data_IF_371732297195
#
_entry.id   IF_371732297195
#
_cell.length_a   1.000
_cell.length_b   1.000
_cell.length_c   1.000
_cell.angle_alpha   90.00
_cell.angle_beta   90.00
_cell.angle_gamma   90.00
#
_symmetry.space_group_name_H-M   'P 1'
#
loop_
_entity.id
_entity.type
_entity.pdbx_description
1 polymer ?
#
# COMPACT_ATOMS: atom_id res chain seq x y z
N UNK A 1 -45.07 -39.66 21.28
CA UNK A 1 -44.47 -38.56 22.33
C UNK A 1 -43.81 -37.70 21.68
N UNK A 2 -44.49 -36.27 21.60
CA UNK A 2 -43.50 -34.98 21.62
C UNK A 2 -42.55 -35.16 22.73
N UNK A 3 -41.39 -34.93 22.11
CA UNK A 3 -40.09 -34.70 23.54
C UNK A 3 -40.21 -33.26 23.31
N UNK A 4 -40.55 -32.60 24.40
CA UNK A 4 -40.92 -30.61 24.50
C UNK A 4 -39.56 -30.44 24.99
N UNK A 5 -38.60 -29.58 23.92
CA UNK A 5 -37.42 -29.21 24.58
C UNK A 5 -37.96 -29.08 26.18
N UNK A 6 -36.98 -29.16 26.81
CA UNK A 6 -36.43 -28.64 28.37
C UNK A 6 -36.93 -27.21 27.91
N UNK A 7 -37.73 -26.29 29.52
CA UNK A 7 -37.50 -24.89 29.33
C UNK A 7 -36.52 -24.22 29.50
N UNK A 8 -35.27 -24.76 30.16
CA UNK A 8 -33.89 -24.27 29.89
C UNK A 8 -33.41 -23.85 29.01
N UNK A 9 -33.80 -24.93 28.04
CA UNK A 9 -33.55 -25.07 26.33
C UNK A 9 -34.20 -24.29 25.41
N UNK A 10 -35.48 -23.50 25.66
CA UNK A 10 -36.47 -22.57 25.12
C UNK A 10 -35.77 -21.81 24.23
N UNK A 11 -35.42 -21.92 22.75
CA UNK A 11 -34.70 -21.14 21.58
C UNK A 11 -35.20 -19.75 21.86
N UNK A 12 -34.96 -18.43 22.47
CA UNK A 12 -35.25 -17.37 22.15
C UNK A 12 -34.44 -17.38 20.88
N UNK A 13 -35.52 -16.29 19.91
CA UNK A 13 -34.92 -15.71 18.94
C UNK A 13 -33.98 -14.58 18.90
N UNK A 14 -32.97 -14.95 18.19
CA UNK A 14 -31.51 -14.30 18.29
C UNK A 14 -31.92 -12.83 18.03
N UNK A 15 -33.18 -12.55 17.13
CA UNK A 15 -33.71 -11.40 16.37
C UNK A 15 -33.72 -9.77 17.62
N UNK A 16 -34.17 -10.97 18.81
CA UNK A 16 -34.66 -9.83 19.89
C UNK A 16 -33.62 -9.64 20.88
N UNK A 17 -32.46 -9.60 20.37
CA UNK A 17 -31.49 -9.22 21.07
C UNK A 17 -30.40 -7.84 20.11
N UNK A 18 -31.47 -7.99 19.12
CA UNK A 18 -30.55 -6.63 17.74
C UNK A 18 -31.37 -5.37 18.32
N UNK A 19 -30.97 -4.26 17.83
CA UNK A 19 -31.78 -3.04 18.75
C UNK A 19 -31.63 -1.81 17.37
N UNK A 20 -31.49 -2.57 15.79
CA UNK A 20 -31.90 -1.71 14.66
C UNK A 20 -33.55 -2.25 14.62
N UNK A 21 -34.03 -1.09 13.85
CA UNK A 21 -35.88 -1.19 13.90
C UNK A 21 -35.34 -0.54 12.33
N UNK A 22 -34.96 0.54 11.83
CA UNK A 22 -35.18 0.18 10.26
C UNK A 22 -33.70 1.69 10.25
N UNK A 23 -34.08 1.23 8.48
CA UNK A 23 -32.37 2.19 8.19
C UNK A 23 -32.85 3.03 6.97
N UNK A 24 -32.70 4.28 7.12
CA UNK A 24 -33.06 4.90 5.74
C UNK A 24 -31.65 5.21 5.00
N UNK A 25 -31.93 5.31 3.13
CA UNK A 25 -30.80 5.23 2.41
C UNK A 25 -30.48 6.98 2.29
N UNK A 26 -31.41 7.63 2.57
CA UNK A 26 -31.14 8.99 1.95
C UNK A 26 -30.04 9.32 3.01
N UNK A 27 -30.39 9.71 3.98
CA UNK A 27 -29.39 9.96 5.61
C UNK A 27 -28.31 9.47 5.85
N UNK A 28 -28.22 8.04 5.17
CA UNK A 28 -27.26 6.87 5.94
C UNK A 28 -27.53 6.34 7.74
N UNK A 29 -28.23 6.37 8.29
CA UNK A 29 -28.57 6.89 9.91
C UNK A 29 -29.57 5.43 10.20
N UNK A 30 -29.28 4.72 11.02
CA UNK A 30 -29.76 3.49 11.46
C UNK A 30 -30.89 4.18 12.88
N UNK A 31 -31.93 4.18 12.53
CA UNK A 31 -33.20 4.02 13.64
C UNK A 31 -33.08 2.91 14.73
N UNK A 32 -32.57 3.04 15.69
CA UNK A 32 -32.74 1.95 16.98
C UNK A 32 -33.59 1.68 18.17
N UNK A 33 -33.86 0.65 18.75
CA UNK A 33 -34.73 1.09 20.17
C UNK A 33 -34.23 2.24 21.01
N UNK A 34 -34.72 2.91 20.74
CA UNK A 34 -35.07 3.94 21.84
C UNK A 34 -33.21 4.99 21.64
N UNK A 35 -32.34 4.71 20.54
CA UNK A 35 -31.46 5.51 19.55
C UNK A 35 -30.78 5.58 18.25
N UNK A 36 -30.40 6.44 18.07
CA UNK A 36 -29.95 6.83 16.54
C UNK A 36 -28.25 6.74 16.52
N UNK A 37 -28.06 6.29 15.20
CA UNK A 37 -26.74 5.93 15.08
C UNK A 37 -26.37 5.64 13.56
N UNK A 38 -24.83 5.69 13.14
CA UNK A 38 -24.52 5.49 11.88
C UNK A 38 -23.06 4.72 12.04
N UNK A 39 -22.70 3.92 11.40
CA UNK A 39 -21.61 3.45 11.02
C UNK A 39 -20.67 3.85 9.87
N UNK A 40 -19.55 3.89 9.98
CA UNK A 40 -18.78 4.19 9.02
C UNK A 40 -17.42 2.81 9.28
N UNK A 41 -17.43 2.29 7.68
CA UNK A 41 -16.22 1.68 7.17
C UNK A 41 -15.31 2.04 6.98
N UNK A 42 -13.92 1.77 7.07
CA UNK A 42 -12.52 2.86 6.90
C UNK A 42 -11.97 1.88 7.27
N UNK A 43 -10.25 1.71 6.50
CA UNK A 43 -9.13 1.29 6.43
C UNK A 43 -8.78 1.65 7.67
N UNK A 44 -7.81 0.64 8.53
CA UNK A 44 -7.14 0.41 9.36
C UNK A 44 -5.59 1.61 9.13
N UNK A 45 -5.82 2.13 10.09
CA UNK A 45 -4.21 3.17 10.32
C UNK A 45 -3.14 2.48 10.06
N UNK A 46 -2.35 1.96 9.01
CA UNK A 46 -1.10 2.22 9.34
C UNK A 46 -0.03 2.04 9.47
N UNK A 47 -0.37 3.66 10.22
CA UNK A 47 0.31 4.61 11.05
C UNK A 47 -0.80 5.50 11.81
N UNK A 48 -0.29 5.91 12.75
CA UNK A 48 -1.51 7.06 13.58
C UNK A 48 -0.47 7.80 13.89
N UNK A 49 -0.78 9.04 13.57
CA UNK A 49 0.09 10.34 13.76
C UNK A 49 -0.47 11.10 14.78
N UNK A 50 0.54 11.95 15.86
CA UNK A 50 0.19 12.85 17.08
C UNK A 50 -0.73 13.71 16.38
N UNK A 51 -1.03 13.95 15.07
CA UNK A 51 -2.09 14.96 15.36
C UNK A 51 -3.34 14.27 14.73
N UNK A 52 -3.36 12.77 14.33
CA UNK A 52 -4.22 11.88 14.00
C UNK A 52 -4.87 11.82 15.39
N UNK A 53 -4.16 11.16 16.42
CA UNK A 53 -4.48 11.41 17.79
C UNK A 53 -4.96 12.16 18.45
N UNK A 54 -4.81 13.60 18.71
CA UNK A 54 -5.46 15.01 18.69
C UNK A 54 -6.75 14.98 18.16
N UNK A 55 -6.76 15.12 16.72
CA UNK A 55 -8.21 14.95 15.97
C UNK A 55 -9.02 13.96 16.79
N UNK A 56 -8.98 12.83 16.92
CA UNK A 56 -9.22 11.79 18.01
C UNK A 56 -10.15 12.25 18.86
N UNK A 57 -9.05 12.93 19.74
CA UNK A 57 -8.94 13.18 21.33
C UNK A 57 -9.88 14.29 21.11
N UNK A 58 -10.03 15.46 20.08
CA UNK A 58 -10.76 16.64 20.45
C UNK A 58 -11.99 15.91 19.56
N UNK A 59 -12.45 15.35 18.53
CA UNK A 59 -13.42 14.50 18.53
C UNK A 59 -14.40 13.79 19.34
N UNK A 60 -13.63 12.97 20.47
CA UNK A 60 -14.06 12.53 21.81
C UNK A 60 -14.43 13.82 23.18
N UNK A 61 -13.65 14.48 23.00
CA UNK A 61 -13.81 15.63 24.07
C UNK A 61 -15.25 16.69 23.67
N UNK A 62 -15.64 16.81 22.06
CA UNK A 62 -16.69 17.72 22.13
C UNK A 62 -17.79 17.21 22.33
N UNK A 63 -18.76 17.97 23.39
CA UNK A 63 -20.00 17.62 23.71
C UNK A 63 -20.94 17.67 22.46
N UNK A 64 -20.53 18.58 21.51
CA UNK A 64 -21.42 18.64 20.13
C UNK A 64 -21.35 17.01 19.26
N UNK A 65 -19.67 16.78 19.37
CA UNK A 65 -20.01 15.03 18.51
C UNK A 65 -20.47 14.10 18.90
N UNK A 66 -20.18 13.73 20.25
CA UNK A 66 -20.46 12.87 21.48
C UNK A 66 -20.80 13.69 22.98
N UNK A 67 -22.13 13.80 22.75
CA UNK A 67 -22.74 13.92 23.85
C UNK A 67 -22.44 13.03 24.98
N UNK A 68 -23.16 13.53 26.27
CA UNK A 68 -22.95 12.81 27.48
C UNK A 68 -24.39 11.51 27.17
N UNK A 69 -23.86 10.37 27.57
CA UNK A 69 -24.64 9.01 27.50
C UNK A 69 -24.68 8.32 26.01
N UNK A 70 -23.67 9.21 24.83
CA UNK A 70 -23.87 8.24 23.86
C UNK A 70 -22.76 7.05 23.74
N UNK A 71 -22.59 6.53 22.77
CA UNK A 71 -21.35 5.39 22.70
C UNK A 71 -20.65 5.62 21.44
N UNK A 72 -19.39 5.46 21.30
CA UNK A 72 -18.86 5.18 20.18
C UNK A 72 -18.00 4.03 20.25
N UNK A 73 -18.23 3.03 19.15
CA UNK A 73 -17.74 1.69 19.33
C UNK A 73 -16.43 1.65 18.12
N UNK A 74 -15.50 1.18 18.28
CA UNK A 74 -14.52 0.54 17.15
C UNK A 74 -14.24 -0.64 17.18
N UNK A 75 -14.80 -1.11 15.85
CA UNK A 75 -14.63 -2.64 15.86
C UNK A 75 -13.54 -3.06 14.14
N UNK A 76 -12.42 -4.40 14.68
CA UNK A 76 -11.40 -3.93 14.22
C UNK A 76 -11.94 -5.60 13.03
N UNK A 77 -12.26 -5.54 12.26
CA UNK A 77 -12.96 -7.23 11.91
C UNK A 77 -12.02 -7.32 10.30
N UNK A 78 -11.85 -8.40 10.31
CA UNK A 78 -11.41 -9.58 9.29
C UNK A 78 -12.10 -10.31 8.49
N UNK A 79 -12.05 -9.76 7.52
CA UNK A 79 -13.18 -10.35 6.33
C UNK A 79 -12.48 -11.29 5.25
N UNK A 80 -12.98 -12.80 4.72
CA UNK A 80 -12.36 -13.64 4.16
C UNK A 80 -12.47 -13.25 2.67
N UNK A 81 -13.72 -12.27 2.50
CA UNK A 81 -14.22 -12.07 1.69
C UNK A 81 -12.87 -10.57 0.86
N UNK A 82 -12.39 -11.51 -0.11
CA UNK A 82 -11.10 -10.21 -0.60
C UNK A 82 -11.24 -10.14 -2.56
N UNK A 83 -12.52 -10.45 -2.93
CA UNK A 83 -12.71 -10.34 -4.15
C UNK A 83 -12.65 -9.11 -4.69
N UNK A 84 -12.86 -7.91 -3.94
CA UNK A 84 -12.60 -6.51 -4.50
C UNK A 84 -11.48 -6.33 -4.76
N UNK A 85 -10.36 -6.91 -4.06
CA UNK A 85 -9.04 -6.87 -4.30
C UNK A 85 -8.28 -7.88 -5.66
N UNK A 86 -9.16 -9.24 -5.50
CA UNK A 86 -8.54 -9.83 -6.56
C UNK A 86 -9.36 -9.32 -8.01
N UNK A 87 -10.62 -8.88 -7.99
CA UNK A 87 -11.28 -8.81 -9.15
C UNK A 87 -10.26 -7.01 -9.81
N UNK A 88 -10.25 -6.31 -8.93
CA UNK A 88 -9.76 -4.46 -9.17
C UNK A 88 -8.53 -5.29 -9.88
N UNK A 89 -7.35 -6.25 -9.23
CA UNK A 89 -5.82 -6.25 -9.43
C UNK A 89 -5.83 -7.20 -10.60
N UNK A 90 -6.68 -7.97 -11.15
CA UNK A 90 -6.64 -9.13 -12.48
C UNK A 90 -7.26 -8.14 -13.25
N UNK A 91 -8.37 -6.83 -13.35
CA UNK A 91 -8.97 -6.30 -14.57
C UNK A 91 -7.87 -5.33 -15.16
N UNK A 92 -6.73 -5.25 -14.71
CA UNK A 92 -5.70 -4.41 -15.11
C UNK A 92 -4.79 -5.10 -15.92
N UNK A 93 -4.62 -6.92 -16.26
CA UNK A 93 -3.64 -7.34 -16.41
C UNK A 93 -4.33 -7.89 -18.06
N UNK A 94 -2.97 -7.31 -18.49
CA UNK A 94 -3.31 -7.43 -20.44
C UNK A 94 -2.39 -8.35 -21.07
N UNK A 95 -2.93 -9.02 -21.84
CA UNK A 95 -2.43 -10.44 -22.65
C UNK A 95 -2.46 -11.70 -22.05
N UNK A 96 -2.74 -12.43 -22.94
CA UNK A 96 -2.92 -14.28 -22.45
C UNK A 96 -2.54 -14.71 -21.44
N UNK A 97 -1.15 -14.78 -21.54
CA UNK A 97 -0.05 -15.04 -20.62
C UNK A 97 -0.09 -14.23 -18.90
N UNK A 98 -0.32 -12.97 -19.42
CA UNK A 98 -0.95 -12.31 -17.78
C UNK A 98 -1.88 -12.26 -17.52
N UNK A 99 -2.61 -12.79 -17.89
CA UNK A 99 -4.50 -12.93 -17.62
C UNK A 99 -4.04 -14.07 -16.89
N UNK A 100 -3.53 -15.61 -17.71
CA UNK A 100 -3.58 -16.74 -16.81
C UNK A 100 -2.80 -16.98 -15.83
N UNK A 101 -1.55 -16.11 -15.68
CA UNK A 101 -0.94 -15.93 -14.56
C UNK A 101 -1.56 -15.47 -12.83
N UNK A 102 -2.36 -14.37 -13.65
CA UNK A 102 -3.25 -13.67 -12.65
C UNK A 102 -4.47 -14.42 -12.19
N UNK A 103 -5.13 -15.35 -12.70
CA UNK A 103 -6.36 -16.41 -12.63
C UNK A 103 -5.72 -17.45 -11.32
N UNK A 104 -4.63 -18.07 -11.86
CA UNK A 104 -3.80 -18.83 -10.77
C UNK A 104 -3.79 -17.81 -9.65
N UNK A 105 -2.93 -16.76 -9.90
CA UNK A 105 -2.65 -16.22 -8.69
C UNK A 105 -4.06 -15.60 -7.75
N UNK A 106 -5.01 -15.25 -8.37
CA UNK A 106 -6.00 -14.77 -7.82
C UNK A 106 -6.86 -16.20 -6.66
N UNK A 107 -7.03 -17.09 -7.59
CA UNK A 107 -7.27 -18.49 -7.23
C UNK A 107 -6.72 -18.76 -5.63
N UNK A 108 -4.99 -18.91 -6.02
CA UNK A 108 -4.22 -19.19 -4.82
C UNK A 108 -4.54 -18.54 -3.58
N UNK A 109 -4.69 -16.94 -3.83
CA UNK A 109 -4.95 -16.11 -2.70
C UNK A 109 -6.27 -15.89 -2.11
N UNK A 110 -7.82 -16.73 -3.15
CA UNK A 110 -8.85 -16.76 -2.48
C UNK A 110 -8.94 -18.22 -1.23
N UNK A 111 -8.18 -18.62 -1.78
CA UNK A 111 -7.93 -20.30 -1.38
C UNK A 111 -7.33 -20.14 -0.31
N UNK A 112 -6.41 -19.80 0.33
CA UNK A 112 -5.94 -18.56 1.22
C UNK A 112 -6.65 -18.36 1.81
N UNK A 113 -7.79 -17.19 1.48
CA UNK A 113 -8.59 -16.56 2.43
C UNK A 113 -9.54 -16.93 2.80
N UNK A 114 -10.11 -18.46 2.02
CA UNK A 114 -11.71 -18.71 2.86
C UNK A 114 -11.27 -20.16 3.15
N UNK A 115 -10.19 -20.89 2.65
CA UNK A 115 -9.83 -22.49 3.45
C UNK A 115 -9.17 -22.16 4.85
N UNK A 116 -8.06 -21.71 4.68
CA UNK A 116 -6.83 -21.58 5.50
C UNK A 116 -7.30 -20.35 6.65
N UNK A 117 -7.52 -19.41 6.09
CA UNK A 117 -8.09 -17.70 6.85
C UNK A 117 -6.69 -16.93 7.06
N UNK A 118 -5.63 -17.22 6.40
CA UNK A 118 -4.44 -17.00 6.78
C UNK A 118 -4.35 -15.42 5.51
N UNK A 119 -5.52 -15.18 5.00
CA UNK A 119 -5.74 -13.64 3.94
C UNK A 119 -6.80 -13.47 4.44
N UNK A 120 -6.70 -11.62 5.08
CA UNK A 120 -7.98 -11.49 5.21
C UNK A 120 -7.62 -9.95 4.66
N UNK A 121 -9.24 -9.14 4.05
CA UNK A 121 -8.94 -7.89 4.49
C UNK A 121 -9.85 -7.62 5.89
N UNK A 122 -8.78 -6.65 6.47
CA UNK A 122 -8.86 -6.07 7.36
C UNK A 122 -9.91 -4.84 7.38
N UNK A 123 -10.46 -4.33 7.68
CA UNK A 123 -11.85 -3.05 8.13
C UNK A 123 -12.14 -2.71 9.45
N UNK A 124 -11.81 -1.63 9.39
CA UNK A 124 -13.02 -0.65 10.96
C UNK A 124 -14.08 -0.74 10.64
N UNK A 125 -14.87 -1.02 11.64
CA UNK A 125 -16.38 -0.52 11.40
C UNK A 125 -16.62 0.79 12.98
N UNK A 126 -16.44 1.48 12.75
CA UNK A 126 -16.70 2.81 13.51
C UNK A 126 -18.32 3.38 13.66
N UNK A 127 -18.60 2.89 14.75
CA UNK A 127 -20.18 3.02 15.08
C UNK A 127 -20.60 4.06 16.05
N UNK A 128 -21.24 5.11 15.85
CA UNK A 128 -21.85 6.05 17.29
C UNK A 128 -23.00 6.00 17.25
N UNK A 129 -23.82 5.66 18.60
CA UNK A 129 -24.99 5.83 19.01
C UNK A 129 -24.92 7.09 20.01
N UNK A 130 -26.44 7.47 19.69
CA UNK A 130 -26.75 8.85 20.48
C UNK A 130 -28.43 8.37 21.21
N UNK A 131 -28.28 8.32 22.58
CA UNK A 131 -30.01 7.60 22.86
C UNK A 131 -30.44 8.55 23.27
N UNK A 132 -31.24 9.58 22.27
CA UNK A 132 -32.53 10.42 21.94
C UNK A 132 -33.41 10.29 20.83
N UNK A 133 -34.78 9.72 20.71
CA UNK A 133 -35.61 9.96 19.84
C UNK A 133 -35.92 10.87 19.32
N UNK A 134 -35.16 11.94 19.70
CA UNK A 134 -35.71 13.59 19.66
C UNK A 134 -34.69 14.74 18.74
N UNK A 135 -33.50 13.51 18.47
CA UNK A 135 -32.07 14.20 18.19
C UNK A 135 -32.53 14.48 16.29
N UNK A 136 -32.06 15.55 16.68
CA UNK A 136 -32.26 16.31 15.47
C UNK A 136 -31.40 15.68 14.01
N UNK A 137 -31.94 15.60 12.76
CA UNK A 137 -31.42 14.63 12.02
C UNK A 137 -30.25 15.43 11.68
N UNK A 138 -29.81 16.66 11.36
CA UNK A 138 -29.08 16.99 10.26
C UNK A 138 -27.93 17.29 11.80
N UNK A 139 -27.74 17.36 13.07
CA UNK A 139 -26.91 17.34 13.72
C UNK A 139 -26.02 15.80 13.78
N UNK A 140 -26.96 14.41 13.52
CA UNK A 140 -26.47 13.37 13.01
C UNK A 140 -25.62 13.54 11.98
N UNK A 141 -26.09 13.75 11.11
CA UNK A 141 -25.67 14.15 9.65
C UNK A 141 -24.19 15.16 9.88
N UNK A 142 -23.96 16.52 10.29
CA UNK A 142 -23.04 16.77 11.23
C UNK A 142 -21.78 16.10 11.62
N UNK A 143 -22.27 15.64 12.60
CA UNK A 143 -21.44 14.26 13.18
C UNK A 143 -20.78 13.36 12.64
N UNK A 144 -21.37 12.82 12.00
CA UNK A 144 -21.06 11.93 11.03
C UNK A 144 -19.98 12.49 9.66
N UNK A 145 -20.25 13.28 9.20
CA UNK A 145 -19.24 13.71 7.99
C UNK A 145 -18.27 14.37 8.98
N UNK A 146 -18.66 15.63 10.35
CA UNK A 146 -17.32 15.87 11.47
C UNK A 146 -15.89 14.24 11.58
N UNK A 147 -16.58 13.40 11.57
CA UNK A 147 -16.13 11.84 12.08
C UNK A 147 -15.69 11.52 10.45
N UNK A 148 -15.87 11.50 9.38
CA UNK A 148 -15.54 11.41 8.45
C UNK A 148 -13.83 12.03 8.37
N UNK A 149 -14.48 13.39 8.26
CA UNK A 149 -13.21 14.37 8.08
C UNK A 149 -12.56 13.94 9.11
N UNK A 150 -12.64 13.57 10.22
CA UNK A 150 -11.33 13.32 11.14
C UNK A 150 -10.65 11.76 10.72
N UNK A 151 -11.31 11.51 10.20
CA UNK A 151 -10.36 9.72 9.54
C UNK A 151 -9.55 10.16 7.87
N UNK A 152 -9.98 11.01 7.28
CA UNK A 152 -9.25 11.28 6.04
C UNK A 152 -7.78 12.14 6.03
N UNK A 153 -7.43 12.73 7.26
CA UNK A 153 -6.49 14.00 7.10
C UNK A 153 -5.29 12.66 7.50
N UNK A 154 -5.28 11.45 7.72
CA UNK A 154 -4.03 10.98 8.58
C UNK A 154 -2.93 10.55 7.90
N UNK A 155 -1.60 10.72 8.48
CA UNK A 155 -0.23 10.10 7.42
C UNK A 155 0.72 10.32 8.82
N UNK A 156 1.41 9.34 9.13
CA UNK A 156 2.89 8.60 10.32
C UNK A 156 3.29 9.43 11.65
N UNK A 157 3.41 8.84 12.69
CA UNK A 157 4.67 7.85 12.81
C UNK A 157 4.87 7.51 14.54
N UNK A 158 5.32 6.37 14.87
CA UNK A 158 5.94 5.56 16.08
C UNK A 158 5.23 4.52 17.06
N UNK A 159 5.64 4.29 18.07
CA UNK A 159 5.86 2.89 17.71
C UNK A 159 5.36 2.23 19.49
N UNK A 160 4.61 1.46 19.23
CA UNK A 160 4.08 0.27 19.91
C UNK A 160 4.85 -0.49 21.39
N UNK A 161 5.80 -0.22 21.53
CA UNK A 161 6.96 -0.31 22.82
C UNK A 161 6.47 -0.29 24.62
N UNK A 162 6.08 1.45 23.93
CA UNK A 162 5.65 2.29 25.18
C UNK A 162 4.45 2.07 25.91
N UNK A 163 3.69 1.40 25.33
CA UNK A 163 2.01 1.38 25.18
C UNK A 163 2.25 0.29 26.01
N UNK A 164 2.75 -0.97 25.44
CA UNK A 164 2.74 -2.69 26.20
C UNK A 164 3.03 -1.93 27.78
N UNK A 165 4.07 -1.16 28.01
CA UNK A 165 4.67 -0.68 29.17
C UNK A 165 4.09 -0.28 30.31
N UNK A 166 3.00 0.96 29.54
CA UNK A 166 1.90 1.84 30.54
C UNK A 166 0.98 0.59 30.63
N UNK A 167 0.37 -0.23 30.20
CA UNK A 167 -1.11 -0.64 30.27
C UNK A 167 -0.53 -1.89 31.77
N UNK A 168 0.78 -2.49 31.65
CA UNK A 168 0.88 -3.34 33.39
C UNK A 168 1.02 -2.19 33.89
N UNK A 169 1.51 -1.12 34.20
CA UNK A 169 2.27 -0.05 35.33
C UNK A 169 0.26 0.77 35.85
N UNK A 170 -0.59 0.51 34.73
CA UNK A 170 -1.87 0.72 35.46
C UNK A 170 -2.00 -0.06 35.65
N UNK A 171 -2.07 -1.47 36.00
CA UNK A 171 -2.76 -2.66 36.87
C UNK A 171 -3.80 -3.37 35.75
N UNK A 172 -3.67 -3.23 34.43
CA UNK A 172 -4.70 -4.00 33.43
C UNK A 172 -4.42 -5.47 33.52
N UNK A 173 -5.24 -6.20 33.83
CA UNK A 173 -5.02 -7.47 33.86
C UNK A 173 -6.15 -7.96 32.81
N UNK A 174 -5.94 -9.11 31.81
CA UNK A 174 -6.80 -9.82 30.91
C UNK A 174 -7.13 -11.05 31.88
N UNK A 175 -8.70 -10.92 31.62
CA UNK A 175 -9.82 -11.87 32.35
C UNK A 175 -10.57 -12.56 31.23
N UNK A 176 -10.23 -13.79 31.89
CA UNK A 176 -10.84 -14.73 30.64
C UNK A 176 -11.85 -14.61 30.47
N UNK A 177 -12.78 -14.64 29.02
CA UNK A 177 -14.00 -14.55 29.36
C UNK A 177 -14.55 -16.28 29.32
N UNK A 178 -14.89 -16.43 30.24
CA UNK A 178 -15.49 -17.80 30.38
C UNK A 178 -17.26 -17.51 30.68
N UNK A 179 -18.07 -18.03 29.24
CA UNK A 179 -19.74 -18.02 30.04
C UNK A 179 -20.13 -16.61 29.29
N UNK A 180 -19.37 -15.67 28.76
CA UNK A 180 -19.50 -14.39 28.11
C UNK A 180 -20.03 -14.36 26.79
N UNK A 181 -20.29 -15.56 26.35
CA UNK A 181 -20.03 -15.46 24.47
C UNK A 181 -21.33 -14.49 24.40
N UNK A 182 -22.34 -14.54 24.40
CA UNK A 182 -23.21 -14.07 23.68
C UNK A 182 -23.15 -12.19 24.02
N UNK A 183 -23.03 -11.78 25.25
CA UNK A 183 -22.40 -10.80 25.92
C UNK A 183 -21.12 -9.94 25.26
N UNK A 184 -20.04 -11.16 24.41
CA UNK A 184 -19.21 -10.60 23.86
C UNK A 184 -20.05 -10.97 22.24
N UNK A 185 -20.56 -11.52 22.02
CA UNK A 185 -21.19 -11.14 20.37
C UNK A 185 -22.28 -10.49 20.46
N UNK A 186 -23.09 -10.24 21.24
CA UNK A 186 -23.98 -8.82 21.17
C UNK A 186 -22.73 -7.56 21.33
N UNK A 187 -21.88 -7.47 21.94
CA UNK A 187 -20.70 -6.17 21.82
C UNK A 187 -20.01 -6.23 20.83
N UNK A 188 -20.02 -7.08 20.03
CA UNK A 188 -18.92 -7.25 18.86
C UNK A 188 -19.94 -7.04 17.51
N UNK A 189 -21.42 -6.39 17.79
CA UNK A 189 -22.16 -5.79 17.15
C UNK A 189 -22.40 -4.44 17.20
N UNK A 190 -22.10 -3.47 16.03
CA UNK A 190 -22.32 -2.26 15.75
C UNK A 190 -23.43 -1.60 16.84
N UNK A 191 -23.23 -0.80 17.24
CA UNK A 191 -24.89 0.46 17.94
C UNK A 191 -25.09 -0.86 19.29
N UNK A 192 -24.88 -1.42 19.78
CA UNK A 192 -25.25 -2.21 20.63
C UNK A 192 -25.03 -1.94 22.35
N UNK A 193 -24.54 -1.16 22.25
CA UNK A 193 -23.34 -0.73 23.29
C UNK A 193 -24.69 0.41 24.70
N UNK A 194 -25.62 1.47 24.03
CA UNK A 194 -26.09 2.65 24.48
C UNK A 194 -27.70 2.43 24.00
N UNK A 195 -28.49 2.68 24.68
CA UNK A 195 -29.67 2.59 24.18
C UNK A 195 -30.91 3.51 25.46
N UNK A 196 -31.84 4.44 25.07
CA UNK A 196 -32.70 4.80 25.86
C UNK A 196 -33.64 4.16 26.91
N UNK A 197 -33.19 4.12 28.13
CA UNK A 197 -33.59 3.62 29.27
C UNK A 197 -34.84 3.99 29.52
N UNK A 198 -35.61 3.73 30.71
CA UNK A 198 -37.25 4.06 30.94
C UNK A 198 -36.44 5.45 32.06
N UNK A 199 -37.56 6.28 31.84
CA UNK A 199 -37.38 7.26 32.83
C UNK A 199 -37.78 7.12 34.14
N UNK A 200 -36.34 7.15 34.98
CA UNK A 200 -36.54 7.27 36.22
C UNK A 200 -36.77 8.42 37.35
N UNK A 201 -37.32 8.42 38.55
CA UNK A 201 -37.45 9.70 39.07
C UNK A 201 -36.54 10.99 39.13
N UNK A 202 -35.42 10.40 38.74
CA UNK A 202 -34.18 11.46 38.82
C UNK A 202 -33.94 11.31 37.41
N UNK A 203 -34.40 11.31 36.33
CA UNK A 203 -34.39 11.79 34.62
C UNK A 203 -34.18 10.97 33.97
N UNK A 204 -34.17 10.28 32.57
CA UNK A 204 -33.67 9.48 31.85
C UNK A 204 -32.72 8.95 31.92
N UNK A 205 -32.53 7.54 31.96
CA UNK A 205 -31.71 6.23 32.33
C UNK A 205 -31.00 5.97 30.57
N UNK A 206 -29.42 6.26 30.51
CA UNK A 206 -29.22 5.22 29.89
C UNK A 206 -28.96 3.47 30.17
N UNK A 207 -29.53 2.99 28.90
CA UNK A 207 -29.57 1.12 28.83
C UNK A 207 -28.94 0.72 28.28
N UNK A 208 -28.05 -0.75 27.46
CA UNK A 208 -27.65 -1.28 27.07
C UNK A 208 -26.50 -2.31 27.05
N UNK A 209 -26.13 -2.99 26.49
CA UNK A 209 -24.55 -4.08 26.70
C UNK A 209 -23.71 -3.20 27.50
N UNK A 210 -23.32 -2.36 27.10
CA UNK A 210 -22.03 -0.73 27.56
C UNK A 210 -22.53 -0.75 28.85
N UNK A 211 -23.81 -0.58 29.23
CA UNK A 211 -23.72 -0.23 30.36
C UNK A 211 -24.23 -1.59 31.25
N UNK A 212 -24.40 -2.45 30.89
CA UNK A 212 -24.70 -4.07 31.80
C UNK A 212 -22.64 -4.00 32.03
N UNK A 213 -22.19 -4.30 30.40
CA UNK A 213 -20.60 -5.22 31.25
C UNK A 213 -20.38 -3.87 31.93
N UNK A 214 -20.02 -2.83 31.94
CA UNK A 214 -19.64 -1.57 32.91
C UNK A 214 -20.03 -1.85 34.53
N UNK A 215 -21.14 -2.52 35.03
CA UNK A 215 -21.99 -2.46 36.19
C UNK A 215 -21.13 -3.84 36.27
N UNK A 216 -20.70 -4.82 35.63
CA UNK A 216 -20.17 -6.08 35.66
C UNK A 216 -18.95 -5.78 36.09
N UNK A 217 -18.14 -4.60 36.07
CA UNK A 217 -16.78 -4.21 35.86
C UNK A 217 -15.71 -4.56 35.34
N UNK A 218 -16.96 -4.70 33.89
CA UNK A 218 -16.03 -5.19 32.24
C UNK A 218 -15.27 -3.74 31.39
N UNK A 219 -16.00 -2.89 31.80
CA UNK A 219 -15.60 -1.07 31.39
C UNK A 219 -14.66 -0.56 32.41
N UNK A 220 -13.98 0.47 31.41
CA UNK A 220 -12.57 1.48 32.72
C UNK A 220 -12.94 2.63 32.17
N UNK A 221 -13.06 3.47 33.31
CA UNK A 221 -13.55 4.74 33.61
C UNK A 221 -12.02 5.93 33.15
N UNK A 222 -11.64 5.72 32.63
CA UNK A 222 -10.84 7.02 31.61
C UNK A 222 -11.39 8.19 31.48
N UNK A 223 -10.17 9.56 31.06
CA UNK A 223 -10.27 10.68 30.53
C UNK A 223 -10.27 10.72 28.89
N UNK A 224 -10.94 11.54 28.40
CA UNK A 224 -11.31 10.95 27.20
C UNK A 224 -10.31 11.46 26.19
N UNK A 225 -8.52 12.45 26.32
CA UNK A 225 -7.58 11.64 25.99
C UNK A 225 -6.80 10.74 25.99
N UNK A 226 -7.29 9.50 26.93
CA UNK A 226 -6.59 8.76 26.83
C UNK A 226 -7.04 7.68 25.85
N UNK A 227 -8.80 7.23 26.35
CA UNK A 227 -9.13 6.23 25.33
C UNK A 227 -9.14 6.47 23.83
N UNK A 228 -8.26 7.82 23.42
CA UNK A 228 -7.59 7.82 21.89
C UNK A 228 -6.60 6.42 21.80
N UNK A 229 -5.66 5.86 22.84
CA UNK A 229 -4.88 5.35 22.77
C UNK A 229 -5.36 3.37 22.74
N UNK A 230 -6.71 3.55 23.10
CA UNK A 230 -7.24 2.25 23.37
C UNK A 230 -7.65 1.91 21.89
N UNK A 231 -7.77 2.28 21.13
CA UNK A 231 -9.04 1.72 20.42
C UNK A 231 -8.48 1.31 19.11
N UNK A 232 -8.98 0.43 18.54
CA UNK A 232 -8.31 -0.50 18.02
C UNK A 232 -8.02 0.16 16.25
N UNK A 233 -7.56 1.20 16.49
CA UNK A 233 -7.49 1.66 14.66
C UNK A 233 -6.30 1.47 13.86
N UNK A 234 -5.03 0.76 14.68
CA UNK A 234 -4.29 0.67 14.05
C UNK A 234 -3.69 -0.79 13.00
N UNK A 235 -4.00 -1.02 11.84
CA UNK A 235 -3.53 -2.12 11.16
C UNK A 235 -2.24 -2.14 10.09
N UNK A 236 -2.75 -2.95 9.16
CA UNK A 236 -1.87 -3.26 8.29
C UNK A 236 -2.20 -2.59 6.76
N UNK A 237 -1.34 -1.67 5.98
CA UNK A 237 -1.84 -1.08 5.43
C UNK A 237 -1.99 -1.86 4.00
N UNK A 238 -3.36 -1.30 3.18
CA UNK A 238 -3.93 -2.31 1.74
C UNK A 238 -3.34 -1.79 0.83
N UNK A 239 -2.03 -1.23 0.53
CA UNK A 239 -1.53 -0.82 -0.35
C UNK A 239 -2.31 0.82 -1.04
N UNK A 240 -1.93 0.95 -2.58
CA UNK A 240 -2.73 2.31 -3.24
C UNK A 240 -3.12 0.98 -4.13
N UNK A 241 -4.51 1.64 -3.54
CA UNK A 241 -5.54 0.69 -4.38
C UNK A 241 -5.76 1.00 -5.76
N UNK A 242 -5.36 2.64 -6.25
CA UNK A 242 -5.18 2.52 -7.55
C UNK A 242 -4.03 2.53 -8.75
N UNK A 243 -2.79 1.88 -7.43
CA UNK A 243 -1.83 1.66 -8.61
C UNK A 243 -1.97 -0.14 -8.17
N UNK A 244 -2.37 -1.15 -9.09
CA UNK A 244 -2.26 -2.48 -8.85
C UNK A 244 -0.89 -3.00 -9.57
N UNK A 245 -0.11 -2.61 -8.56
CA UNK A 245 1.36 -3.00 -8.63
C UNK A 245 1.28 -4.75 -8.41
N UNK A 246 2.24 -5.29 -7.33
CA UNK A 246 2.20 -6.46 -7.30
C UNK A 246 0.95 -6.72 -6.06
N UNK A 247 0.67 -7.69 -6.02
CA UNK A 247 -0.02 -8.33 -5.14
C UNK A 247 0.51 -9.44 -3.69
N UNK A 248 0.49 -8.50 -2.78
CA UNK A 248 0.64 -8.96 -1.43
C UNK A 248 -0.15 -9.22 0.01
N UNK A 249 0.79 -9.64 0.61
CA UNK A 249 -0.04 -10.22 1.99
C UNK A 249 1.03 -9.85 3.11
N UNK A 250 0.35 -8.75 4.29
CA UNK A 250 0.94 -8.51 5.13
C UNK A 250 1.28 -10.18 6.48
N UNK A 251 1.81 -9.86 7.36
CA UNK A 251 2.36 -10.91 8.25
C UNK A 251 1.02 -11.26 9.49
N UNK A 252 -0.06 -10.16 9.20
CA UNK A 252 -1.12 -10.75 10.05
C UNK A 252 -2.67 -10.97 8.48
N UNK A 253 -1.82 -11.06 7.42
CA UNK A 253 -2.98 -11.66 6.53
C UNK A 253 -3.29 -10.44 5.30
N UNK A 254 -3.17 -9.00 5.56
CA UNK A 254 -3.84 -7.84 4.72
C UNK A 254 -3.45 -8.48 3.85
N UNK A 255 -4.31 -8.27 2.73
CA UNK A 255 -4.02 -8.41 1.24
C UNK A 255 -3.90 -6.55 0.90
N UNK A 256 -2.58 -6.48 -0.01
CA UNK A 256 -2.07 -4.80 0.14
C UNK A 256 -1.67 -5.09 -1.67
N UNK A 257 -1.93 -4.00 -2.36
CA UNK A 257 -1.22 -3.07 -3.35
C UNK A 257 -0.17 -3.10 -3.02
N UNK A 258 1.32 -3.53 -4.00
CA UNK A 258 2.94 -2.11 -3.86
C UNK A 258 2.94 -2.19 -4.87
N UNK A 259 3.53 -1.04 -5.42
CA UNK A 259 4.04 -0.12 -6.46
C UNK A 259 4.74 0.71 -6.06
N UNK A 260 6.67 0.60 -6.72
CA UNK A 260 7.49 1.47 -6.38
C UNK A 260 6.46 3.02 -7.21
N UNK A 261 6.00 3.11 -8.54
CA UNK A 261 5.44 4.10 -9.30
C UNK A 261 4.60 4.97 -8.53
N UNK A 262 3.69 4.28 -7.31
CA UNK A 262 2.43 4.93 -7.26
C UNK A 262 1.32 5.18 -8.27
N UNK A 263 0.22 5.57 -8.36
CA UNK A 263 -0.50 6.31 -9.48
C UNK A 263 0.12 6.40 -10.64
N UNK A 264 1.27 6.81 -11.01
CA UNK A 264 2.10 6.82 -12.07
C UNK A 264 2.33 5.47 -12.57
N UNK A 265 1.87 4.25 -12.13
CA UNK A 265 1.98 2.89 -12.99
C UNK A 265 0.42 2.83 -13.93
N UNK A 266 -0.14 3.76 -13.32
CA UNK A 266 -1.56 3.58 -14.29
C UNK A 266 -2.09 5.11 -14.29
N UNK A 267 -1.77 6.03 -14.94
CA UNK A 267 -1.82 7.69 -15.32
C UNK A 267 -3.30 7.81 -15.14
N UNK A 268 -4.44 6.89 -16.05
CA UNK A 268 -5.49 6.82 -16.22
C UNK A 268 -6.54 7.07 -14.65
N UNK A 269 -5.94 6.29 -13.95
CA UNK A 269 -6.49 6.08 -12.50
C UNK A 269 -6.15 7.34 -11.39
N UNK A 270 -5.30 8.12 -11.63
CA UNK A 270 -4.84 9.35 -10.93
C UNK A 270 -5.09 10.37 -10.89
N UNK A 271 -6.59 10.51 -11.08
CA UNK A 271 -7.33 12.27 -11.32
C UNK A 271 -7.03 12.91 -10.14
N UNK A 272 -7.09 12.40 -8.83
CA UNK A 272 -6.74 12.74 -7.59
C UNK A 272 -6.38 12.50 -6.63
N UNK A 273 -5.04 11.56 -6.97
CA UNK A 273 -4.30 11.32 -5.78
C UNK A 273 -3.11 12.41 -5.29
N UNK A 274 -3.01 12.53 -4.89
CA UNK A 274 -1.83 13.57 -3.96
C UNK A 274 -0.46 13.37 -4.71
N UNK A 275 0.10 13.77 -5.30
CA UNK A 275 1.13 13.77 -6.41
C UNK A 275 2.70 12.78 -5.63
N UNK A 276 2.26 12.10 -6.57
CA UNK A 276 3.08 10.33 -6.33
C UNK A 276 5.10 10.92 -5.91
N UNK A 277 5.41 10.35 -4.90
CA UNK A 277 7.23 10.46 -5.07
C UNK A 277 7.58 10.82 -6.01
N UNK A 278 7.80 11.28 -6.62
CA UNK A 278 8.89 12.12 -7.67
C UNK A 278 10.35 11.20 -7.98
N UNK A 279 10.14 10.12 -7.01
CA UNK A 279 11.34 9.54 -7.31
C UNK A 279 11.10 8.07 -6.93
N UNK A 280 11.18 7.06 -8.04
CA UNK A 280 10.59 5.83 -8.31
C UNK A 280 11.64 4.96 -8.04
N UNK A 281 12.93 5.21 -7.69
CA UNK A 281 14.21 4.85 -7.54
C UNK A 281 13.76 3.40 -6.65
N UNK A 282 14.41 2.32 -6.68
CA UNK A 282 14.06 1.04 -5.96
C UNK A 282 15.36 0.03 -5.15
N UNK A 283 15.78 0.24 -3.88
CA UNK A 283 16.73 -0.68 -4.00
C UNK A 283 16.51 -1.95 -3.67
N UNK A 284 16.85 -3.14 -3.85
CA UNK A 284 16.70 -4.16 -2.94
C UNK A 284 17.71 -5.22 -2.72
N UNK A 285 17.98 -5.53 -1.07
CA UNK A 285 19.29 -6.26 -0.97
C UNK A 285 19.42 -7.18 -0.12
N UNK A 286 19.87 -7.97 -0.51
CA UNK A 286 19.63 -9.22 0.09
C UNK A 286 20.99 -10.72 -0.36
N UNK A 287 21.07 -11.30 0.62
CA UNK A 287 22.04 -12.51 0.64
C UNK A 287 21.69 -13.19 -0.73
N UNK A 288 22.81 -13.78 -1.39
CA UNK A 288 22.88 -14.56 -2.74
C UNK A 288 21.52 -16.00 -2.11
N UNK A 289 20.34 -16.33 -2.99
CA UNK A 289 19.35 -17.30 -2.42
C UNK A 289 18.06 -16.13 -1.81
N UNK A 290 18.22 -15.25 -0.94
CA UNK A 290 17.18 -14.90 -0.51
C UNK A 290 15.94 -14.06 -1.64
N UNK A 291 15.96 -14.73 -2.60
CA UNK A 291 14.72 -14.61 -3.33
C UNK A 291 14.46 -12.82 -3.89
N UNK A 292 15.88 -12.26 -4.10
CA UNK A 292 15.96 -10.66 -4.64
C UNK A 292 15.47 -11.11 -6.36
N UNK A 293 16.32 -12.07 -7.32
CA UNK A 293 15.71 -11.69 -8.38
C UNK A 293 14.24 -12.32 -8.53
N UNK A 294 13.69 -12.98 -7.58
CA UNK A 294 11.79 -13.76 -7.85
C UNK A 294 11.36 -12.28 -7.46
N UNK A 295 11.79 -11.87 -6.04
CA UNK A 295 10.97 -10.34 -6.28
C UNK A 295 10.88 -9.23 -7.53
N UNK A 296 12.28 -9.38 -8.16
CA UNK A 296 12.42 -8.47 -9.12
C UNK A 296 11.67 -9.02 -10.18
N UNK A 297 11.59 -10.32 -10.64
CA UNK A 297 10.60 -11.01 -11.41
C UNK A 297 9.55 -10.99 -11.85
N UNK A 298 8.87 -10.93 -10.23
CA UNK A 298 7.39 -10.83 -10.08
C UNK A 298 6.87 -9.07 -10.14
N UNK A 299 7.64 -7.80 -10.03
CA UNK A 299 8.11 -7.08 -10.19
C UNK A 299 7.59 -6.59 -11.31
N UNK A 300 8.62 -7.00 -12.39
CA UNK A 300 9.02 -6.99 -13.77
C UNK A 300 7.39 -7.15 -14.47
N UNK A 301 7.23 -8.33 -13.67
CA UNK A 301 5.76 -9.21 -14.65
C UNK A 301 4.55 -8.56 -14.13
N UNK A 302 4.36 -7.61 -13.33
CA UNK A 302 3.40 -6.40 -12.69
C UNK A 302 3.41 -5.47 -13.64
N UNK A 303 4.84 -4.85 -13.71
CA UNK A 303 4.68 -3.48 -14.61
C UNK A 303 4.13 -4.41 -16.12
N UNK A 304 4.62 -4.93 -16.77
CA UNK A 304 4.31 -6.14 -17.95
C UNK A 304 2.81 -6.02 -18.22
N UNK A 305 2.14 -7.03 -17.25
CA UNK A 305 0.59 -7.01 -16.93
C UNK A 305 0.00 -5.98 -17.28
N UNK A 306 0.20 -4.75 -16.90
CA UNK A 306 -0.63 -3.40 -16.88
C UNK A 306 -0.06 -2.49 -18.34
N UNK A 307 1.25 -3.51 -19.19
CA UNK A 307 0.92 -2.81 -20.52
C UNK A 307 2.47 -1.77 -20.11
N UNK A 308 3.06 -1.90 -19.14
CA UNK A 308 4.38 -1.00 -18.78
C UNK A 308 5.78 -1.66 -20.00
N UNK A 309 6.68 -1.03 -19.92
CA UNK A 309 7.96 -1.55 -20.89
C UNK A 309 8.77 -1.75 -19.45
N UNK A 310 9.69 -3.14 -19.77
CA UNK A 310 10.66 -3.26 -18.36
C UNK A 310 11.92 -3.69 -19.47
N UNK A 311 13.04 -2.80 -19.46
CA UNK A 311 14.39 -3.57 -19.62
C UNK A 311 15.37 -3.85 -18.06
N UNK A 312 16.12 -4.68 -18.61
CA UNK A 312 16.66 -5.52 -17.46
C UNK A 312 18.29 -5.78 -18.05
N UNK A 313 19.05 -5.17 -17.14
CA UNK A 313 20.68 -5.34 -17.38
C UNK A 313 20.80 -7.04 -16.05
N UNK A 314 20.70 -8.24 -17.00
CA UNK A 314 20.87 -9.49 -16.48
C UNK A 314 22.45 -10.14 -16.30
N UNK A 315 23.27 -9.82 -15.38
CA UNK A 315 24.64 -10.21 -15.05
C UNK A 315 24.14 -12.08 -15.24
N UNK A 316 23.38 -12.62 -14.09
CA UNK A 316 22.96 -13.36 -13.95
C UNK A 316 22.25 -14.55 -14.68
N UNK A 317 22.15 -14.12 -15.55
CA UNK A 317 20.99 -14.74 -16.51
C UNK A 317 19.47 -15.64 -15.67
N UNK A 318 19.24 -14.78 -14.80
CA UNK A 318 18.26 -14.87 -13.96
C UNK A 318 16.95 -14.77 -15.08
N UNK A 319 16.99 -13.84 -15.68
CA UNK A 319 15.73 -13.19 -16.55
C UNK A 319 15.63 -13.95 -17.82
N UNK A 320 16.79 -14.50 -18.42
CA UNK A 320 16.79 -14.97 -19.74
C UNK A 320 15.28 -16.23 -20.16
N UNK A 321 15.56 -16.70 -19.40
CA UNK A 321 13.94 -17.46 -18.99
C UNK A 321 12.83 -17.12 -19.21
N UNK A 322 12.26 -16.17 -18.85
CA UNK A 322 11.66 -15.30 -18.04
C UNK A 322 11.03 -14.52 -19.48
N UNK A 323 12.52 -13.67 -20.04
CA UNK A 323 12.00 -13.20 -21.05
C UNK A 323 11.81 -13.75 -22.45
N UNK A 324 12.36 -14.92 -22.90
CA UNK A 324 12.22 -15.74 -23.63
C UNK A 324 10.56 -16.14 -24.05
N UNK A 325 10.08 -16.81 -22.33
CA UNK A 325 8.90 -16.97 -22.78
C UNK A 325 7.55 -15.95 -22.67
N UNK A 326 7.99 -14.75 -22.36
CA UNK A 326 7.26 -13.36 -22.65
C UNK A 326 7.23 -12.96 -24.00
N UNK A 327 7.96 -13.57 -25.23
CA UNK A 327 8.60 -13.30 -26.36
C UNK A 327 9.05 -11.85 -26.30
N UNK A 328 10.19 -11.60 -25.20
CA UNK A 328 10.81 -10.46 -25.39
C UNK A 328 12.27 -10.75 -25.86
N UNK A 329 13.10 -9.72 -26.39
CA UNK A 329 13.99 -9.75 -27.05
C UNK A 329 15.58 -9.56 -25.71
N UNK A 330 15.93 -11.06 -25.63
CA UNK A 330 17.38 -11.06 -24.71
C UNK A 330 18.61 -10.88 -25.21
N UNK A 331 18.98 -9.92 -25.41
CA UNK A 331 20.12 -9.48 -26.12
C UNK A 331 21.42 -10.22 -25.63
N UNK A 332 22.82 -10.46 -25.94
CA UNK A 332 23.24 -11.10 -25.40
C UNK A 332 24.97 -11.27 -26.49
N UNK A 333 25.82 -11.15 -25.62
CA UNK A 333 27.22 -10.61 -25.99
C UNK A 333 27.66 -12.30 -26.08
N UNK A 334 28.03 -12.68 -27.17
CA UNK A 334 28.09 -14.18 -27.35
C UNK A 334 29.47 -14.18 -28.44
N UNK A 335 30.33 -14.68 -28.21
CA UNK A 335 31.65 -14.94 -29.40
C UNK A 335 31.25 -16.02 -30.22
N UNK A 336 30.23 -16.91 -30.26
CA UNK A 336 29.44 -17.60 -31.30
C UNK A 336 28.51 -17.00 -32.25
N UNK A 337 27.51 -15.96 -31.39
CA UNK A 337 26.71 -15.20 -32.02
C UNK A 337 26.46 -13.65 -31.89
N UNK A 338 27.70 -12.96 -32.58
CA UNK A 338 28.21 -11.61 -32.01
C UNK A 338 26.74 -10.79 -32.42
N UNK A 339 26.66 -10.03 -31.68
CA UNK A 339 25.47 -8.70 -31.59
C UNK A 339 26.75 -7.51 -31.29
N UNK A 340 26.43 -6.99 -32.29
CA UNK A 340 27.31 -5.35 -32.32
C UNK A 340 26.52 -4.48 -31.73
N UNK A 341 26.94 -3.27 -31.40
CA UNK A 341 26.12 -2.22 -30.95
C UNK A 341 26.98 -1.16 -31.37
N UNK A 342 26.95 -0.07 -32.15
CA UNK A 342 27.56 0.90 -32.43
C UNK A 342 26.92 2.27 -31.50
N UNK A 343 27.54 2.46 -31.08
CA UNK A 343 27.24 3.45 -29.76
C UNK A 343 26.64 5.02 -30.68
N UNK A 344 27.82 5.47 -31.59
CA UNK A 344 27.50 6.14 -32.83
C UNK A 344 25.80 6.29 -33.36
N UNK A 345 25.03 5.21 -34.02
CA UNK A 345 24.05 4.82 -34.55
C UNK A 345 23.19 5.78 -34.93
N UNK A 346 22.86 5.84 -33.46
CA UNK A 346 21.61 6.88 -33.10
C UNK A 346 21.39 7.97 -33.00
N UNK A 347 22.61 8.77 -33.08
CA UNK A 347 23.07 9.88 -32.88
C UNK A 347 22.57 10.93 -33.44
N UNK A 348 21.60 11.80 -33.45
CA UNK A 348 21.12 12.57 -34.64
C UNK A 348 22.42 13.66 -35.07
N UNK A 349 22.13 13.65 -36.39
CA UNK A 349 23.15 14.49 -37.43
C UNK A 349 22.32 15.66 -37.89
N UNK A 350 20.60 16.02 -37.35
CA UNK A 350 20.53 17.51 -38.08
C UNK A 350 20.20 18.49 -37.09
N UNK A 351 20.11 19.59 -37.70
CA UNK A 351 20.67 20.78 -36.95
C UNK A 351 19.07 21.50 -36.54
N UNK A 352 18.46 20.67 -36.04
CA UNK A 352 17.87 20.94 -34.98
C UNK A 352 18.03 21.06 -33.53
N UNK A 353 17.59 22.37 -32.67
CA UNK A 353 18.25 22.60 -31.67
C UNK A 353 18.31 21.44 -30.69
N UNK A 354 17.14 20.31 -30.84
CA UNK A 354 17.04 19.24 -30.00
C UNK A 354 18.52 17.99 -30.17
N UNK A 355 18.38 18.25 -31.68
CA UNK A 355 19.29 17.41 -31.87
C UNK A 355 20.93 17.82 -31.49
N UNK A 356 21.29 18.75 -31.96
CA UNK A 356 22.30 19.75 -31.72
C UNK A 356 22.71 19.09 -29.78
N UNK A 357 21.67 19.70 -29.40
CA UNK A 357 21.80 19.33 -27.35
C UNK A 357 21.97 17.87 -27.45
N UNK A 358 21.22 16.84 -27.78
CA UNK A 358 21.42 15.19 -28.13
C UNK A 358 22.65 14.98 -28.31
N UNK A 359 23.26 15.28 -29.41
CA UNK A 359 24.59 15.22 -29.86
C UNK A 359 25.78 15.83 -28.75
N UNK A 360 25.27 17.24 -28.68
CA UNK A 360 26.60 17.58 -27.35
C UNK A 360 26.37 16.62 -26.39
N UNK A 361 25.68 16.32 -25.44
CA UNK A 361 25.19 15.90 -24.19
C UNK A 361 26.06 14.57 -24.69
N UNK A 362 25.95 13.78 -25.69
CA UNK A 362 26.86 12.33 -25.94
C UNK A 362 28.37 12.50 -25.92
N UNK A 363 28.57 13.76 -26.56
CA UNK A 363 29.79 13.58 -26.90
C UNK A 363 30.50 14.31 -25.70
N UNK A 364 30.17 15.19 -24.45
CA UNK A 364 30.30 15.40 -23.23
C UNK A 364 30.26 14.32 -22.46
N UNK A 365 29.46 13.42 -22.50
CA UNK A 365 29.64 11.98 -21.65
C UNK A 365 30.37 11.27 -22.18
N UNK A 366 30.07 10.33 -23.55
CA UNK A 366 30.80 9.53 -23.99
C UNK A 366 32.20 9.30 -23.91
N UNK A 367 32.84 9.96 -23.44
CA UNK A 367 34.26 10.18 -23.27
C UNK A 367 34.87 9.40 -21.86
N UNK A 368 33.77 9.61 -20.85
CA UNK A 368 33.88 8.67 -19.58
C UNK A 368 33.80 6.66 -20.06
N UNK A 369 32.79 6.67 -21.05
CA UNK A 369 32.69 5.40 -20.85
C UNK A 369 34.42 4.38 -22.44
N UNK A 370 34.63 5.65 -23.00
CA UNK A 370 35.61 5.42 -23.89
C UNK A 370 36.99 5.20 -22.74
N UNK A 371 37.03 6.01 -21.66
CA UNK A 371 38.27 6.17 -20.79
C UNK A 371 37.70 4.34 -20.04
N UNK A 372 36.56 4.07 -19.26
CA UNK A 372 36.62 2.84 -19.17
C UNK A 372 36.65 1.65 -20.17
N UNK A 373 36.80 1.95 -21.22
CA UNK A 373 37.12 0.72 -22.48
C UNK A 373 38.63 0.72 -22.54
N UNK A 374 39.22 1.71 -22.56
CA UNK A 374 40.56 2.07 -22.73
C UNK A 374 41.83 1.27 -21.90
N UNK A 375 41.06 2.08 -20.39
CA UNK A 375 41.83 2.00 -19.23
C UNK A 375 41.05 1.40 -18.07
N UNK A 376 40.44 0.24 -18.53
CA UNK A 376 39.11 -0.37 -16.96
C UNK A 376 39.74 -0.71 -15.84
N UNK A 377 41.32 -0.91 -15.58
CA UNK A 377 41.61 -1.19 -14.68
C UNK A 377 42.24 -0.12 -13.37
N UNK A 378 42.69 0.67 -13.96
CA UNK A 378 43.69 2.02 -13.42
C UNK A 378 43.23 3.23 -13.70
N UNK A 379 42.48 3.41 -14.69
CA UNK A 379 41.61 4.61 -15.22
C UNK A 379 42.41 5.65 -16.40
N UNK A 380 42.28 6.64 -16.49
CA UNK A 380 42.75 7.47 -17.52
C UNK A 380 43.32 8.65 -16.42
N UNK A 381 44.37 9.21 -16.74
CA UNK A 381 44.56 10.36 -16.60
C UNK A 381 44.43 11.52 -17.23
N UNK A 382 44.88 12.69 -16.40
CA UNK A 382 44.10 14.24 -16.30
C UNK A 382 44.55 14.70 -18.24
N UNK A 383 45.74 13.97 -18.94
CA UNK A 383 46.56 14.26 -20.29
C UNK A 383 45.53 13.21 -21.52
N UNK A 384 44.99 12.17 -20.68
CA UNK A 384 44.69 11.18 -21.15
C UNK A 384 42.78 11.68 -21.86
N UNK A 385 42.14 12.42 -20.36
CA UNK A 385 40.87 12.11 -20.86
C UNK A 385 40.52 13.46 -21.83
N UNK A 386 41.54 14.76 -21.79
CA UNK A 386 41.13 15.63 -22.79
C UNK A 386 41.26 15.10 -24.19
N UNK A 387 42.37 13.90 -24.70
CA UNK A 387 42.75 13.60 -25.64
C UNK A 387 41.69 12.60 -26.26
N UNK A 388 41.23 11.59 -25.45
CA UNK A 388 39.88 10.80 -25.71
C UNK A 388 38.96 11.79 -26.42
N UNK A 389 38.88 12.68 -25.32
CA UNK A 389 37.55 14.21 -26.19
C UNK A 389 37.76 14.54 -27.34
N UNK A 390 39.04 15.16 -27.16
CA UNK A 390 39.68 15.24 -29.11
C UNK A 390 39.45 14.27 -29.73
N UNK A 391 39.62 13.07 -29.74
CA UNK A 391 39.73 12.25 -30.98
C UNK A 391 38.09 11.84 -31.07
N UNK A 392 37.47 11.66 -30.22
CA UNK A 392 35.85 11.36 -30.32
C UNK A 392 35.05 12.45 -31.15
N UNK A 393 35.75 13.92 -31.01
CA UNK A 393 35.20 14.72 -31.77
C UNK A 393 36.12 15.02 -33.13
N UNK A 394 36.66 14.79 -33.17
CA UNK A 394 37.48 14.83 -34.42
C UNK A 394 36.96 13.22 -35.74
N UNK A 395 37.21 12.22 -34.70
CA UNK A 395 36.38 11.06 -35.69
C UNK A 395 34.89 11.63 -36.19
N UNK A 396 33.72 12.12 -35.08
CA UNK A 396 32.78 12.49 -35.10
C UNK A 396 32.62 13.41 -36.25
N UNK A 397 33.32 14.25 -36.36
CA UNK A 397 33.29 15.57 -37.71
C UNK A 397 33.49 14.74 -39.02
N UNK A 398 34.41 13.58 -38.78
CA UNK A 398 34.42 13.27 -40.40
C UNK A 398 33.13 11.41 -40.72
N UNK A 399 33.13 11.32 -39.73
CA UNK A 399 32.22 9.79 -39.83
C UNK A 399 30.46 10.02 -39.34
N UNK A 400 30.32 11.27 -38.41
CA UNK A 400 28.89 11.13 -38.21
C UNK A 400 28.34 9.98 -37.55
N UNK A 401 27.18 9.51 -37.35
CA UNK A 401 26.59 8.15 -37.30
C UNK A 401 27.29 6.97 -37.53
N UNK A 402 28.03 7.22 -38.60
CA UNK A 402 28.33 5.71 -39.20
C UNK A 402 30.42 5.82 -38.51
N UNK A 403 30.64 6.22 -37.55
CA UNK A 403 32.07 6.31 -36.62
C UNK A 403 31.72 5.20 -35.87
N UNK A 404 32.99 4.78 -36.09
CA UNK A 404 32.77 3.30 -35.44
C UNK A 404 34.36 3.83 -33.79
N UNK A 405 34.33 2.91 -32.78
CA UNK A 405 35.48 2.44 -31.62
C UNK A 405 36.80 2.47 -32.05
N UNK A 406 37.01 1.32 -33.60
CA UNK A 406 38.19 1.61 -33.66
C UNK A 406 38.69 2.86 -34.88
N UNK A 407 37.80 3.50 -35.10
CA UNK A 407 37.73 4.87 -35.75
C UNK A 407 38.86 5.80 -34.86
N UNK A 408 38.30 5.79 -33.37
CA UNK A 408 38.90 6.31 -32.61
C UNK A 408 40.38 6.16 -31.75
N UNK A 409 40.66 4.83 -31.58
CA UNK A 409 41.72 3.68 -31.38
C UNK A 409 42.88 4.12 -32.70
N UNK A 410 42.18 3.93 -33.85
CA UNK A 410 43.40 3.92 -35.28
C UNK A 410 43.86 5.86 -34.99
N UNK A 411 43.12 6.63 -34.78
CA UNK A 411 43.11 8.18 -34.57
C UNK A 411 44.15 8.50 -33.80
N UNK A 412 43.84 7.79 -32.19
CA UNK A 412 44.81 7.54 -31.13
C UNK A 412 46.22 7.13 -31.46
N UNK A 413 46.20 6.14 -31.99
CA UNK A 413 47.64 4.79 -32.32
C UNK A 413 48.25 6.04 -33.51
N UNK A 414 47.81 6.33 -34.21
CA UNK A 414 48.47 7.48 -34.91
C UNK A 414 48.86 8.87 -34.24
N UNK A 415 48.89 9.33 -33.17
CA UNK A 415 49.79 10.47 -32.38
C UNK A 415 50.71 10.24 -32.43
N UNK A 416 51.85 11.30 -32.14
CA UNK A 416 53.01 11.14 -31.67
C UNK A 416 53.09 11.02 -29.82
N UNK A 417 52.21 11.51 -29.52
CA UNK A 417 52.21 11.36 -27.91
C UNK A 417 52.18 9.99 -27.29
N UNK A 418 53.15 9.71 -26.60
CA UNK A 418 52.80 8.19 -25.82
C UNK A 418 51.80 7.82 -24.89
N UNK A 419 51.39 8.66 -24.27
CA UNK A 419 50.06 8.74 -23.69
C UNK A 419 48.75 8.70 -24.75
N UNK A 420 48.84 8.97 -25.64
CA UNK A 420 47.86 8.90 -26.37
C UNK A 420 47.59 7.87 -27.33
N UNK A 421 48.86 7.19 -28.04
CA UNK A 421 49.13 5.78 -28.42
C UNK A 421 48.95 4.82 -27.25
N UNK A 422 49.12 4.89 -26.19
CA UNK A 422 48.22 3.97 -25.11
C UNK A 422 46.83 3.50 -24.69
N UNK A 423 46.30 4.69 -25.18
CA UNK A 423 44.92 4.62 -25.07
C UNK A 423 44.10 4.08 -26.37
N UNK A 424 45.32 4.17 -28.11
CA UNK A 424 44.72 3.54 -28.95
C UNK A 424 44.85 1.77 -29.13
N UNK A 425 45.78 1.26 -28.00
CA UNK A 425 45.59 0.35 -27.78
C UNK A 425 44.33 -0.61 -27.41
N UNK A 426 42.82 -0.02 -27.43
CA UNK A 426 41.44 -0.24 -26.61
C UNK A 426 40.78 -1.34 -27.45
#
# INVERSE_FOLDING_TARGET
MNASIHKDFDRERFSKHFVYESYDDETQLFFNRGSIGFVLLACPLAEASVSAQNEIAEFLKSDENLPAESSLQVLMIGSNNIEHFLSNWQSYRKGEIFIELANKRTEFLRDQAQKVGSIKDVVLLISVTIPNLNANIDDMIRRRDALKDTFRSMKAKQSAPAFCSMLRRSGLYFVPCKYDHVAVLLAALPMQLVEQGPKGVLGQKTSGVGVALSSLGRGIKTVSVESKVLLPIIGEWKGDLSSPGMLLAGRRGQIMYWSPFGGDLLPTLNKNAAAPNENFNLCIAGVPGSGKSVFMQELMLSVLGVGGKVFVLDYGRSFKRTCLILGGRYIEFDMKNPVSINPFSEVPEDDSAKSIEARSDFLSNFPSILATMAAPQYGTSDLQQPMLQRALISVWQKKGAKAEITDIADWLSNREESYAKELGNM
#
